data_IF_538895628841
#
_entry.id   IF_538895628841
#
_cell.length_a   1.000
_cell.length_b   1.000
_cell.length_c   1.000
_cell.angle_alpha   90.00
_cell.angle_beta   90.00
_cell.angle_gamma   90.00
#
_symmetry.space_group_name_H-M   'P 1'
#
loop_
_entity.id
_entity.type
_entity.pdbx_description
1 polymer ?
#
# COMPACT_ATOMS: atom_id res chain seq x y z
N UNK A 1 17.43 6.28 1.47
CA UNK A 1 17.12 7.53 1.59
C UNK A 1 16.24 8.12 0.84
N UNK A 2 15.57 9.11 0.73
CA UNK A 2 13.99 9.71 0.63
C UNK A 2 14.60 11.20 -0.03
N UNK A 3 13.59 11.60 -1.18
CA UNK A 3 13.66 12.74 -1.75
C UNK A 3 12.29 13.67 -1.46
N UNK A 4 12.51 14.98 -0.95
CA UNK A 4 11.42 16.16 -1.14
C UNK A 4 12.04 17.23 -1.49
N UNK A 5 10.81 18.34 -0.87
CA UNK A 5 11.34 19.56 -1.37
C UNK A 5 10.88 20.46 0.06
N UNK A 6 12.32 20.22 0.55
CA UNK A 6 12.12 20.73 2.46
C UNK A 6 12.26 21.94 3.07
N UNK A 7 12.85 22.82 1.54
CA UNK A 7 12.53 24.19 1.71
C UNK A 7 11.99 25.52 1.05
N UNK A 8 10.78 24.42 0.27
CA UNK A 8 9.34 25.21 -0.44
C UNK A 8 9.97 25.69 -2.20
N UNK A 9 11.15 25.40 -2.22
CA UNK A 9 11.83 26.29 -3.71
C UNK A 9 11.49 25.20 -4.78
N UNK A 10 10.65 24.10 -4.74
CA UNK A 10 9.69 23.68 -5.69
C UNK A 10 10.48 22.40 -6.47
N UNK A 11 12.22 22.45 -5.57
CA UNK A 11 13.15 21.30 -6.46
C UNK A 11 13.17 20.28 -5.16
N UNK A 12 13.90 18.87 -5.70
CA UNK A 12 14.21 18.21 -5.41
C UNK A 12 15.39 18.22 -4.38
N UNK A 13 15.42 17.89 -3.51
CA UNK A 13 16.32 17.75 -1.89
C UNK A 13 16.06 16.09 -1.39
N UNK A 14 17.39 16.05 -0.74
CA UNK A 14 17.66 14.93 -0.75
C UNK A 14 17.59 14.85 1.25
N UNK A 15 17.23 13.56 2.08
CA UNK A 15 17.59 12.86 3.28
C UNK A 15 17.98 11.88 3.15
N UNK A 16 19.94 11.61 3.76
CA UNK A 16 20.20 10.26 3.94
C UNK A 16 20.35 10.02 5.06
N UNK A 17 20.03 8.46 5.41
CA UNK A 17 20.44 8.27 5.96
C UNK A 17 21.89 7.46 6.69
N UNK A 18 23.06 7.83 7.32
CA UNK A 18 24.31 7.41 7.56
C UNK A 18 24.46 6.44 8.84
N UNK A 19 23.99 5.06 8.48
CA UNK A 19 24.24 4.01 9.18
C UNK A 19 25.20 4.29 10.52
N UNK A 20 26.47 4.53 10.32
CA UNK A 20 27.78 4.24 11.57
C UNK A 20 27.77 5.40 11.91
N UNK A 21 27.33 7.08 11.44
CA UNK A 21 27.26 8.27 11.58
C UNK A 21 26.64 8.49 13.05
N UNK A 22 24.83 7.59 12.78
CA UNK A 22 24.14 7.94 13.75
C UNK A 22 23.09 9.14 13.88
N UNK A 23 23.17 9.71 12.32
CA UNK A 23 22.97 10.92 11.55
C UNK A 23 22.23 10.56 10.48
N UNK A 24 20.85 12.06 10.13
CA UNK A 24 20.29 11.77 8.73
C UNK A 24 20.85 13.18 7.95
N UNK A 25 21.74 13.22 6.77
CA UNK A 25 21.94 14.19 6.30
C UNK A 25 20.94 14.47 5.06
N UNK A 26 20.80 16.08 5.40
CA UNK A 26 19.93 16.65 4.57
C UNK A 26 20.41 17.90 3.58
N UNK A 27 20.08 17.24 2.12
CA UNK A 27 20.80 18.18 1.06
C UNK A 27 20.16 18.60 0.53
N UNK A 28 20.36 20.08 0.15
CA UNK A 28 19.13 20.73 -0.53
C UNK A 28 19.96 21.52 -2.14
N UNK A 29 18.62 20.82 -3.03
CA UNK A 29 19.22 20.74 -4.27
C UNK A 29 18.61 22.31 -5.34
N UNK A 30 19.74 21.85 -6.16
CA UNK A 30 19.67 23.50 -7.43
C UNK A 30 19.13 23.06 -8.59
N UNK A 31 18.24 21.85 -8.21
CA UNK A 31 17.43 21.76 -9.63
C UNK A 31 18.68 21.52 -10.77
N UNK A 32 19.64 21.32 -10.99
CA UNK A 32 20.63 21.13 -12.24
C UNK A 32 21.35 19.87 -11.59
N UNK A 33 21.02 19.22 -10.67
CA UNK A 33 21.52 17.90 -10.18
C UNK A 33 22.95 18.25 -8.88
N UNK A 34 22.66 18.96 -8.68
CA UNK A 34 23.48 19.69 -7.88
C UNK A 34 23.06 20.13 -6.22
N UNK A 35 23.83 19.81 -4.63
CA UNK A 35 23.76 19.36 -3.21
C UNK A 35 24.41 20.99 -3.10
N UNK A 36 24.64 21.61 -2.83
CA UNK A 36 25.34 22.37 -2.12
C UNK A 36 25.35 22.51 -0.54
N UNK A 37 24.46 22.66 -0.18
CA UNK A 37 24.45 22.89 1.34
C UNK A 37 24.13 20.97 2.29
N UNK A 38 25.00 20.62 2.72
CA UNK A 38 24.48 19.30 3.27
C UNK A 38 24.59 19.96 5.37
N UNK A 39 23.17 19.30 5.49
CA UNK A 39 23.04 19.73 7.38
C UNK A 39 23.36 18.65 7.64
N UNK A 40 23.57 18.27 9.11
CA UNK A 40 23.08 16.92 9.88
C UNK A 40 22.51 16.55 10.89
N UNK A 41 21.49 16.00 10.75
CA UNK A 41 20.75 15.89 12.47
C UNK A 41 21.41 14.39 13.01
N UNK A 42 21.12 14.55 14.59
CA UNK A 42 21.28 13.48 14.84
C UNK A 42 20.18 12.80 15.02
N UNK A 43 19.99 11.59 14.88
CA UNK A 43 19.28 10.72 15.04
C UNK A 43 19.24 9.34 16.61
N UNK A 44 20.26 9.51 15.97
CA UNK A 44 21.38 7.99 17.58
C UNK A 44 20.90 6.52 16.58
N UNK A 45 21.44 5.74 17.38
CA UNK A 45 21.32 4.48 16.78
C UNK A 45 21.69 4.12 15.39
N UNK A 46 21.55 3.04 14.63
CA UNK A 46 22.18 3.05 13.00
C UNK A 46 20.66 3.51 12.18
N UNK A 47 20.94 4.26 11.89
CA UNK A 47 19.55 4.33 11.22
C UNK A 47 19.61 3.87 9.47
N UNK A 48 19.09 3.17 9.40
CA UNK A 48 18.22 2.40 8.00
C UNK A 48 17.99 2.90 6.96
N UNK A 49 16.70 3.59 7.49
CA UNK A 49 15.30 4.25 6.46
C UNK A 49 15.09 5.87 6.92
N UNK A 50 14.84 6.34 6.39
CA UNK A 50 14.00 7.67 6.43
C UNK A 50 13.29 7.99 5.52
N UNK A 51 11.80 8.70 6.06
CA UNK A 51 10.42 8.65 5.43
C UNK A 51 10.28 9.95 5.56
N UNK A 52 9.31 10.60 4.50
CA UNK A 52 8.78 12.01 4.53
C UNK A 52 7.71 12.46 4.33
N UNK A 53 7.23 13.04 5.60
CA UNK A 53 5.31 13.54 5.79
C UNK A 53 5.39 14.41 6.36
N UNK A 54 3.70 15.11 6.58
CA UNK A 54 3.77 16.37 7.16
C UNK A 54 3.18 15.77 8.34
N UNK A 55 3.79 15.54 9.60
CA UNK A 55 3.54 14.88 10.74
C UNK A 55 2.79 15.63 11.84
N UNK A 56 2.93 17.26 11.52
CA UNK A 56 2.21 18.48 12.65
C UNK A 56 1.54 19.15 11.82
N UNK A 57 0.81 19.11 10.06
CA UNK A 57 -0.14 19.37 9.56
C UNK A 57 0.32 21.05 9.24
N UNK A 58 1.59 21.83 9.26
CA UNK A 58 1.54 23.11 9.57
C UNK A 58 2.18 23.08 7.77
N UNK A 59 2.26 21.77 6.79
CA UNK A 59 2.38 21.89 5.54
C UNK A 59 4.03 21.95 5.20
N UNK A 60 4.74 21.64 6.15
CA UNK A 60 6.17 21.65 5.79
C UNK A 60 6.59 19.97 5.34
N UNK A 61 7.80 19.45 5.31
CA UNK A 61 7.72 18.17 5.05
C UNK A 61 8.93 17.67 6.07
N UNK A 62 8.39 16.90 7.52
CA UNK A 62 9.13 16.37 8.05
C UNK A 62 9.54 15.43 7.95
N UNK A 63 10.72 14.27 8.84
CA UNK A 63 11.43 13.24 8.84
C UNK A 63 10.82 12.31 9.97
N UNK A 64 10.82 11.15 9.23
CA UNK A 64 10.55 9.85 10.58
C UNK A 64 11.75 8.94 9.59
N UNK A 65 12.52 8.64 10.73
CA UNK A 65 13.82 7.92 10.93
C UNK A 65 13.58 5.95 11.27
N UNK A 66 13.90 5.26 10.57
CA UNK A 66 14.01 4.02 11.13
C UNK A 66 15.66 3.66 12.13
N UNK A 67 15.64 3.55 13.11
CA UNK A 67 16.80 3.19 13.79
C UNK A 67 16.52 1.84 14.41
N UNK A 68 18.24 1.55 14.90
CA UNK A 68 18.29 0.00 15.72
C UNK A 68 17.57 0.66 17.24
N UNK A 69 17.41 2.04 17.90
CA UNK A 69 16.89 2.01 18.72
C UNK A 69 15.41 2.24 18.73
N UNK A 70 14.77 3.15 17.96
CA UNK A 70 13.05 3.72 17.88
C UNK A 70 13.17 3.98 16.33
N UNK A 71 12.27 5.22 16.18
CA UNK A 71 11.95 5.71 15.52
C UNK A 71 11.67 7.42 15.52
N UNK A 72 13.12 7.76 15.40
CA UNK A 72 13.24 9.23 15.47
C UNK A 72 12.43 9.95 14.21
N UNK A 73 11.47 11.12 14.69
CA UNK A 73 10.72 12.18 14.14
C UNK A 73 11.44 13.51 14.33
N UNK A 74 11.62 13.83 12.89
CA UNK A 74 12.25 15.27 12.90
C UNK A 74 11.42 16.30 12.25
N UNK A 75 10.81 17.62 13.08
CA UNK A 75 10.23 18.50 12.23
C UNK A 75 11.01 19.11 11.01
N UNK A 76 10.15 19.49 9.88
CA UNK A 76 10.72 20.49 8.92
C UNK A 76 10.22 21.95 9.53
N UNK A 77 11.13 23.09 9.32
CA UNK A 77 11.22 24.40 9.65
C UNK A 77 10.40 24.60 8.44
N UNK A 78 10.58 24.38 7.22
CA UNK A 78 10.26 25.10 5.84
C UNK A 78 11.36 25.81 5.21
N UNK A 79 12.13 25.94 5.75
CA UNK A 79 13.56 26.63 5.75
C UNK A 79 14.57 25.18 5.04
N UNK A 80 14.60 24.25 5.00
CA UNK A 80 15.61 23.67 4.62
C UNK A 80 16.47 22.76 6.19
N UNK A 81 15.86 23.28 6.78
CA UNK A 81 16.13 23.03 8.54
C UNK A 81 15.22 22.40 9.24
N UNK A 82 15.66 21.58 10.32
CA UNK A 82 14.95 21.00 11.28
C UNK A 82 15.32 20.83 12.54
N UNK A 83 14.17 20.42 13.09
CA UNK A 83 14.45 20.57 14.63
C UNK A 83 15.01 19.50 15.13
N UNK A 84 15.08 19.07 16.48
CA UNK A 84 15.94 18.41 17.44
C UNK A 84 14.55 16.89 17.15
N UNK A 85 15.16 15.74 16.90
CA UNK A 85 14.64 14.26 16.91
C UNK A 85 13.83 14.16 18.32
N UNK A 86 12.71 13.58 18.32
CA UNK A 86 11.91 12.99 19.11
C UNK A 86 11.92 11.64 18.74
N UNK A 87 12.43 10.64 19.84
CA UNK A 87 12.32 9.44 19.23
C UNK A 87 10.78 8.39 20.09
N UNK A 88 10.46 7.81 19.05
CA UNK A 88 9.42 7.03 19.57
C UNK A 88 9.34 5.52 19.63
N UNK A 89 10.59 5.08 20.32
CA UNK A 89 11.14 3.71 20.72
C UNK A 89 10.88 3.36 22.29
N UNK A 90 11.15 1.90 22.76
CA UNK A 90 11.54 1.10 22.03
C UNK A 90 9.97 0.36 21.73
N UNK A 91 10.19 0.03 20.25
CA UNK A 91 9.17 -0.48 19.88
C UNK A 91 9.33 -2.49 19.92
N UNK A 92 8.87 -3.00 21.15
CA UNK A 92 8.54 -4.11 21.38
C UNK A 92 9.44 -4.57 21.20
N UNK A 93 11.02 -4.75 22.39
CA UNK A 93 12.47 -5.75 21.97
C UNK A 93 12.21 -6.68 23.33
N UNK A 94 11.99 -7.78 22.79
CA UNK A 94 12.25 -9.21 23.82
C UNK A 94 13.78 -9.93 23.22
N UNK A 95 14.25 -9.48 22.18
CA UNK A 95 15.56 -10.51 21.56
C UNK A 95 16.86 -10.09 20.48
N UNK A 96 16.14 -8.60 19.87
CA UNK A 96 16.78 -8.20 19.10
C UNK A 96 16.45 -7.34 18.06
N UNK A 97 17.53 -6.55 16.83
CA UNK A 97 17.37 -5.35 16.08
C UNK A 97 16.02 -4.77 16.05
N UNK A 98 16.28 -3.15 15.84
CA UNK A 98 15.03 -2.72 16.01
C UNK A 98 14.31 -2.39 14.52
N UNK A 99 13.82 -1.07 13.73
CA UNK A 99 13.15 -0.62 12.92
C UNK A 99 14.11 -0.71 11.64
N UNK A 100 13.85 -1.30 10.57
CA UNK A 100 14.79 -0.93 9.42
C UNK A 100 14.17 -0.43 8.78
N UNK A 101 12.82 -0.21 8.11
CA UNK A 101 11.69 0.31 7.34
C UNK A 101 10.78 0.93 7.84
N UNK A 102 10.44 2.60 7.45
CA UNK A 102 9.36 2.97 7.51
C UNK A 102 8.55 3.40 6.23
N UNK A 103 7.14 3.43 6.70
CA UNK A 103 6.19 4.15 5.52
C UNK A 103 5.39 4.82 6.45
N UNK A 104 5.02 5.90 5.28
CA UNK A 104 3.93 6.92 5.48
C UNK A 104 2.78 7.04 5.08
N UNK A 105 1.38 7.39 5.78
CA UNK A 105 -0.23 7.28 5.30
C UNK A 105 -0.86 7.65 5.91
N UNK A 106 -2.09 7.65 6.11
CA UNK A 106 -2.97 7.82 6.66
C UNK A 106 -3.79 6.26 7.03
N UNK A 107 -3.47 5.58 7.46
CA UNK A 107 -3.76 4.10 8.00
C UNK A 107 -4.97 3.95 8.45
N UNK A 108 -5.79 5.36 9.37
CA UNK A 108 -7.19 5.11 9.99
C UNK A 108 -7.96 6.07 9.59
N UNK A 109 -7.88 6.97 8.82
CA UNK A 109 -8.32 7.57 8.01
C UNK A 109 -9.01 8.73 8.87
N UNK A 110 -7.79 8.97 10.08
CA UNK A 110 -8.65 10.49 10.33
C UNK A 110 -7.80 11.82 9.93
N UNK A 111 -6.88 11.75 8.78
CA UNK A 111 -6.48 13.27 7.94
C UNK A 111 -4.81 13.02 8.88
N UNK A 112 -4.55 12.49 9.77
CA UNK A 112 -2.88 12.49 10.59
C UNK A 112 -2.12 11.43 9.72
N UNK A 113 -0.96 11.85 9.03
CA UNK A 113 0.31 11.11 8.95
C UNK A 113 0.58 9.69 10.02
N UNK A 114 0.64 8.86 9.63
CA UNK A 114 0.65 7.56 10.62
C UNK A 114 2.00 6.71 10.04
N UNK A 115 2.31 6.26 10.94
CA UNK A 115 3.64 5.40 10.63
C UNK A 115 3.71 4.08 10.68
N UNK A 116 4.30 3.20 9.97
CA UNK A 116 3.98 2.08 9.11
C UNK A 116 5.78 1.53 9.59
N UNK A 117 5.86 0.61 10.59
CA UNK A 117 7.46 0.23 10.76
C UNK A 117 7.41 -1.25 10.64
N UNK A 118 8.67 -1.37 10.06
CA UNK A 118 9.17 -2.86 9.97
C UNK A 118 9.97 -3.26 10.57
N UNK A 119 9.93 -4.14 11.57
CA UNK A 119 10.88 -4.37 12.69
C UNK A 119 11.60 -5.69 12.60
N UNK A 120 13.05 -6.18 12.52
CA UNK A 120 13.85 -7.09 12.48
C UNK A 120 14.17 -7.96 13.55
N UNK A 121 13.73 -9.09 14.17
CA UNK A 121 13.90 -9.45 15.77
C UNK A 121 15.69 -9.94 15.65
N UNK A 122 16.35 -10.27 14.76
CA UNK A 122 17.57 -11.07 14.71
C UNK A 122 18.69 -10.82 13.49
N UNK A 123 19.81 -11.42 13.82
CA UNK A 123 20.55 -11.08 12.61
C UNK A 123 21.51 -12.20 12.01
N UNK A 124 20.69 -13.45 12.27
CA UNK A 124 20.80 -14.38 12.22
C UNK A 124 19.86 -15.38 11.41
N UNK A 125 19.36 -14.84 10.56
CA UNK A 125 18.50 -15.16 9.32
C UNK A 125 17.55 -16.12 9.18
N UNK A 126 17.17 -15.95 10.33
CA UNK A 126 15.95 -16.31 11.66
C UNK A 126 14.70 -15.35 11.68
N UNK A 127 15.16 -14.09 10.99
CA UNK A 127 14.52 -13.04 11.56
C UNK A 127 12.98 -12.68 11.24
N UNK A 128 12.48 -12.94 13.27
CA UNK A 128 11.22 -12.68 12.86
C UNK A 128 10.90 -11.07 13.02
N UNK A 129 10.24 -11.21 11.76
CA UNK A 129 9.91 -9.77 11.19
C UNK A 129 8.59 -9.61 11.72
N UNK A 130 8.41 -7.96 12.13
CA UNK A 130 6.96 -7.34 13.15
C UNK A 130 6.50 -6.68 11.52
N UNK A 131 5.55 -6.10 11.85
CA UNK A 131 5.36 -4.62 11.64
C UNK A 131 4.09 -4.04 12.54
N UNK A 132 4.59 -2.78 12.94
CA UNK A 132 4.63 -1.93 14.02
C UNK A 132 3.57 -0.88 13.47
N UNK A 133 2.47 -0.49 13.95
CA UNK A 133 1.77 0.72 13.17
C UNK A 133 1.74 1.62 14.95
N UNK A 134 2.42 2.66 14.16
CA UNK A 134 2.33 4.48 15.22
C UNK A 134 1.06 5.01 14.71
N UNK A 135 -0.17 5.34 15.20
CA UNK A 135 -0.77 6.58 15.13
C UNK A 135 -0.21 7.78 15.30
N UNK A 136 -0.44 8.60 13.81
CA UNK A 136 -0.10 9.78 14.37
C UNK A 136 -1.23 10.87 15.36
N UNK A 137 -0.55 12.04 15.92
CA UNK A 137 -1.82 12.64 16.92
C UNK A 137 -2.16 14.14 15.64
N UNK A 138 -0.69 14.34 14.53
CA UNK A 138 -1.58 15.74 13.79
C UNK A 138 -0.50 16.84 14.51
N UNK A 139 0.25 16.53 15.25
CA UNK A 139 1.02 17.63 16.08
C UNK A 139 2.36 17.43 15.79
N UNK A 140 2.92 16.19 15.48
CA UNK A 140 4.29 16.11 15.14
C UNK A 140 4.65 14.73 16.23
N UNK A 141 3.54 14.15 17.09
CA UNK A 141 3.42 13.03 18.14
C UNK A 141 2.45 11.86 17.96
N UNK A 142 3.26 11.08 17.86
CA UNK A 142 3.12 9.60 17.48
C UNK A 142 1.79 8.69 19.05
N UNK A 143 1.22 8.26 18.79
CA UNK A 143 0.67 7.22 19.78
C UNK A 143 1.52 6.10 20.24
N UNK A 144 1.51 5.09 20.93
CA UNK A 144 2.52 3.77 21.06
C UNK A 144 2.75 3.14 19.82
N UNK A 145 3.16 2.52 19.61
CA UNK A 145 3.21 1.72 18.68
C UNK A 145 2.31 0.21 18.66
N UNK A 146 1.74 -0.41 17.93
CA UNK A 146 0.39 -1.28 17.71
C UNK A 146 1.31 -2.55 16.95
N UNK A 147 1.85 -3.60 17.16
CA UNK A 147 2.29 -4.46 16.66
C UNK A 147 0.99 -5.25 15.72
N UNK A 148 0.79 -5.23 14.22
CA UNK A 148 -0.26 -5.63 13.13
C UNK A 148 -0.17 -7.50 13.36
N UNK A 149 -1.46 -7.51 13.43
CA UNK A 149 -1.51 -9.48 13.29
C UNK A 149 -2.10 -9.27 11.64
N UNK A 150 -0.67 -9.35 11.07
CA UNK A 150 -0.86 -9.50 9.21
C UNK A 150 -1.47 -10.90 8.83
N UNK A 151 -1.86 -11.76 9.89
CA UNK A 151 -2.37 -13.13 9.34
C UNK A 151 -0.85 -13.98 9.23
N UNK A 152 -1.16 -15.32 10.10
CA UNK A 152 -0.23 -15.96 9.70
C UNK A 152 -0.04 -16.51 7.99
N UNK A 153 1.35 -15.97 7.66
CA UNK A 153 1.45 -17.18 6.39
C UNK A 153 1.39 -18.21 6.07
N UNK A 154 0.96 -18.75 5.37
CA UNK A 154 0.68 -20.13 5.07
C UNK A 154 2.06 -21.12 5.24
N UNK A 155 3.07 -20.31 4.93
CA UNK A 155 4.33 -21.13 5.51
C UNK A 155 4.77 -20.74 6.69
N UNK A 156 4.75 -21.35 7.69
CA UNK A 156 5.16 -21.13 8.96
C UNK A 156 6.47 -20.68 9.55
N UNK A 157 7.23 -19.93 8.43
CA UNK A 157 8.23 -19.50 8.77
C UNK A 157 8.96 -17.87 7.32
N UNK A 158 7.76 -17.62 6.49
CA UNK A 158 7.72 -16.48 5.60
C UNK A 158 8.19 -15.58 6.78
N UNK A 159 9.52 -14.85 6.04
CA UNK A 159 9.14 -13.46 6.67
C UNK A 159 8.89 -11.90 6.20
N UNK A 160 8.43 -11.06 6.53
CA UNK A 160 8.09 -9.97 6.02
C UNK A 160 9.45 -9.26 4.83
N UNK A 161 9.43 -9.33 4.18
CA UNK A 161 10.46 -8.30 3.37
C UNK A 161 10.41 -7.10 3.09
N UNK A 162 10.43 -6.33 2.46
CA UNK A 162 9.99 -4.83 1.70
C UNK A 162 8.60 -4.49 2.25
N UNK A 163 8.33 -3.91 2.44
CA UNK A 163 6.82 -2.91 2.98
C UNK A 163 6.11 -2.22 1.66
N UNK A 164 5.51 -1.65 0.31
CA UNK A 164 5.01 -0.99 0.28
C UNK A 164 3.49 -0.07 0.48
N UNK A 165 3.04 1.06 0.24
CA UNK A 165 1.78 1.29 0.62
C UNK A 165 1.10 2.03 -0.57
N UNK A 166 -0.02 1.58 -0.94
CA UNK A 166 -1.20 2.19 -2.05
C UNK A 166 -1.94 1.79 -2.03
N UNK A 167 -2.68 3.00 -2.77
CA UNK A 167 -4.75 2.20 -3.14
C UNK A 167 -4.59 1.08 -4.31
N UNK A 168 -4.25 -0.29 -3.95
CA UNK A 168 -4.61 -1.46 -4.86
C UNK A 168 -5.93 -2.05 -5.33
N UNK A 169 -6.68 -0.95 -4.51
CA UNK A 169 -7.98 -1.37 -5.11
C UNK A 169 -9.06 -0.47 -5.46
N UNK A 170 -9.21 0.78 -5.18
CA UNK A 170 -9.32 1.95 -5.64
C UNK A 170 -10.49 2.35 -4.58
N UNK A 171 -10.33 2.09 -3.48
CA UNK A 171 -11.02 2.56 -2.31
C UNK A 171 -10.90 3.61 -1.41
N UNK A 172 -9.54 4.32 -2.12
CA UNK A 172 -8.84 5.87 -1.49
C UNK A 172 -8.07 5.32 0.12
N UNK A 173 -8.38 4.16 0.32
CA UNK A 173 -7.31 3.56 1.56
C UNK A 173 -5.93 2.98 1.58
N UNK A 174 -5.30 3.49 2.67
CA UNK A 174 -3.97 2.46 2.55
C UNK A 174 -3.91 0.97 1.96
N UNK A 175 -3.49 0.33 1.31
CA UNK A 175 -3.28 -1.24 1.06
C UNK A 175 -1.80 -1.36 1.77
N UNK A 176 -1.75 -2.27 1.78
CA UNK A 176 -0.23 -2.84 1.57
C UNK A 176 0.49 -3.93 0.82
N UNK A 177 1.50 -3.89 0.07
CA UNK A 177 1.89 -5.13 -0.65
C UNK A 177 3.53 -5.20 0.07
N UNK A 178 3.76 -6.53 0.58
CA UNK A 178 4.39 -6.95 1.57
C UNK A 178 5.28 -8.08 0.64
N UNK A 179 6.68 -8.10 0.55
CA UNK A 179 7.45 -9.33 0.18
C UNK A 179 7.67 -9.94 0.97
N UNK A 180 7.23 -11.56 0.73
CA UNK A 180 7.62 -12.57 1.81
C UNK A 180 8.97 -12.93 1.16
N UNK A 181 9.66 -13.30 2.04
CA UNK A 181 11.37 -13.55 2.29
C UNK A 181 11.37 -14.82 2.65
N UNK A 182 11.93 -16.03 2.71
CA UNK A 182 12.55 -17.32 3.50
C UNK A 182 13.42 -17.53 2.45
N UNK A 183 14.25 -17.84 2.86
CA UNK A 183 15.80 -18.74 2.13
C UNK A 183 15.18 -19.47 2.24
N UNK A 184 14.87 -20.23 0.72
CA UNK A 184 14.48 -21.67 -0.43
C UNK A 184 13.24 -21.51 -0.02
N UNK A 185 12.44 -21.27 0.29
CA UNK A 185 10.83 -21.26 -0.34
C UNK A 185 9.31 -20.49 0.19
N UNK A 186 10.27 -18.93 0.23
CA UNK A 186 8.68 -17.99 -0.02
C UNK A 186 8.92 -17.62 -1.57
N UNK A 187 8.24 -17.70 -2.41
CA UNK A 187 7.51 -17.26 -3.89
C UNK A 187 7.15 -16.18 -3.91
N UNK A 188 6.43 -15.64 -2.42
CA UNK A 188 5.24 -14.64 -3.43
C UNK A 188 5.60 -13.11 -2.53
N UNK A 189 4.62 -11.86 -3.02
CA UNK A 189 4.25 -10.91 -2.62
C UNK A 189 2.57 -10.88 -2.10
N UNK A 190 3.06 -10.55 -0.82
CA UNK A 190 1.18 -10.60 -0.18
C UNK A 190 0.88 -8.76 -0.55
N UNK A 191 -0.34 -8.84 -1.55
CA UNK A 191 -1.12 -8.03 -1.16
C UNK A 191 -2.27 -7.73 0.33
N UNK A 192 -2.62 -6.97 0.89
CA UNK A 192 -3.14 -6.73 1.94
C UNK A 192 -3.62 -5.54 1.95
N UNK A 193 -5.42 -5.49 1.78
CA UNK A 193 -6.21 -4.19 1.75
C UNK A 193 -6.40 -3.99 2.92
N UNK A 194 -5.97 -2.40 3.58
CA UNK A 194 -6.32 -1.44 4.31
C UNK A 194 -8.30 -1.76 4.38
N UNK A 195 -8.39 -1.11 6.21
CA UNK A 195 -9.94 -1.28 6.07
C UNK A 195 -10.07 0.52 6.49
N UNK A 196 -8.90 0.92 6.73
CA UNK A 196 -8.89 2.22 6.94
C UNK A 196 -9.12 2.67 8.46
N UNK A 197 -9.46 2.49 9.66
CA UNK A 197 -9.43 2.33 10.71
C UNK A 197 -8.22 1.70 11.55
N UNK A 198 -6.67 1.37 10.64
CA UNK A 198 -5.70 0.76 11.35
C UNK A 198 -5.69 -0.75 11.36
N UNK A 199 -6.62 -1.11 10.76
CA UNK A 199 -6.93 -2.80 10.66
C UNK A 199 -6.56 -3.06 9.10
N UNK A 200 -6.34 -4.14 8.67
CA UNK A 200 -6.66 -4.57 7.53
C UNK A 200 -7.02 -6.03 7.78
N UNK A 201 -7.32 -6.23 6.19
CA UNK A 201 -7.97 -7.53 5.60
C UNK A 201 -7.11 -9.16 5.75
N UNK A 202 -7.42 -10.07 5.61
CA UNK A 202 -6.29 -11.34 5.36
C UNK A 202 -5.67 -10.92 4.21
N UNK A 203 -4.42 -11.34 3.82
CA UNK A 203 -3.29 -11.77 2.85
C UNK A 203 -3.58 -12.06 1.88
N UNK A 204 -3.75 -11.69 0.21
CA UNK A 204 -3.82 -12.65 -1.09
C UNK A 204 -2.56 -12.39 -1.02
N UNK A 205 -1.96 -13.38 -1.69
CA UNK A 205 -0.42 -14.11 -2.13
C UNK A 205 -0.35 -14.14 -4.16
N UNK A 206 0.68 -13.35 -4.24
CA UNK A 206 0.69 -13.88 -5.40
C UNK A 206 2.16 -14.00 -6.41
N UNK A 207 2.42 -15.22 -6.99
CA UNK A 207 3.68 -15.76 -6.82
C UNK A 207 4.53 -14.78 -7.90
N UNK A 208 5.61 -14.74 -7.68
CA UNK A 208 6.73 -13.42 -8.30
C UNK A 208 7.97 -14.17 -8.81
N UNK A 209 8.19 -15.18 -8.79
CA UNK A 209 9.90 -16.07 -9.73
C UNK A 209 10.48 -16.36 -8.70
N UNK A 210 10.48 -16.37 -7.40
CA UNK A 210 11.14 -16.70 -6.15
C UNK A 210 12.10 -15.93 -5.37
N UNK A 211 11.67 -15.60 -3.77
CA UNK A 211 12.90 -15.01 -3.50
C UNK A 211 12.69 -13.34 -4.06
N UNK A 212 11.40 -12.82 -3.78
CA UNK A 212 11.56 -11.63 -3.86
C UNK A 212 12.33 -10.99 -2.66
N UNK A 213 13.23 -9.64 -2.97
CA UNK A 213 14.05 -8.78 -2.26
C UNK A 213 13.48 -7.12 -2.30
N UNK A 214 12.54 -6.79 -2.81
CA UNK A 214 12.57 -5.23 -2.95
C UNK A 214 11.09 -5.32 -4.15
N UNK A 215 10.16 -4.15 -3.55
CA UNK A 215 8.73 -4.07 -4.42
C UNK A 215 8.97 -2.46 -4.80
N UNK A 216 8.74 -2.11 -6.23
CA UNK A 216 8.36 -0.90 -5.74
C UNK A 216 6.94 -0.73 -6.78
N UNK A 217 6.16 0.18 -6.27
CA UNK A 217 4.81 0.59 -6.73
C UNK A 217 4.76 1.98 -7.89
N UNK A 218 4.07 1.55 -9.12
CA UNK A 218 3.73 2.55 -10.17
C UNK A 218 2.97 2.33 -11.28
N UNK A 219 2.39 3.31 -12.02
CA UNK A 219 1.57 2.74 -13.36
C UNK A 219 2.41 2.44 -14.01
N UNK A 220 2.45 0.94 -13.94
CA UNK A 220 3.80 1.16 -15.25
C UNK A 220 2.79 0.37 -16.76
N UNK A 221 1.98 0.31 -16.93
CA UNK A 221 1.29 -0.47 -18.31
C UNK A 221 0.38 1.23 -18.80
N UNK A 222 0.31 2.25 -17.57
CA UNK A 222 -0.44 3.69 -18.28
C UNK A 222 -1.86 3.85 -18.43
N UNK A 223 -2.25 2.79 -17.46
CA UNK A 223 -3.78 2.58 -16.83
C UNK A 223 -4.85 3.07 -15.53
N UNK A 224 -3.48 4.11 -14.89
CA UNK A 224 -4.09 4.55 -13.73
C UNK A 224 -3.93 3.92 -12.49
N UNK A 225 -3.75 2.63 -12.76
CA UNK A 225 -4.05 2.24 -11.24
C UNK A 225 -2.29 1.69 -11.10
N UNK A 226 -2.13 1.47 -9.22
CA UNK A 226 -1.09 1.25 -9.21
C UNK A 226 -0.85 -0.03 -9.47
N UNK A 227 0.40 -0.67 -10.24
CA UNK A 227 1.06 -1.74 -10.05
C UNK A 227 1.94 -2.08 -9.10
N UNK A 228 2.55 -3.20 -9.29
CA UNK A 228 3.86 -3.91 -8.63
C UNK A 228 4.99 -4.21 -9.29
N UNK A 229 6.11 -4.03 -9.10
CA UNK A 229 7.33 -4.30 -9.80
C UNK A 229 8.28 -4.67 -8.61
N UNK A 230 8.54 -6.11 -8.77
CA UNK A 230 8.80 -6.86 -7.53
C UNK A 230 10.27 -7.90 -8.11
N UNK A 231 11.71 -7.28 -7.74
CA UNK A 231 12.53 -8.01 -7.73
C UNK A 231 13.03 -9.05 -7.11
N UNK A 232 13.31 -10.13 -8.01
CA UNK A 232 13.08 -11.30 -7.83
C UNK A 232 14.74 -12.23 -8.22
N UNK A 233 14.53 -13.32 -7.56
CA UNK A 233 16.03 -14.01 -8.02
C UNK A 233 16.25 -14.50 -9.95
N UNK A 234 15.12 -14.22 -10.08
CA UNK A 234 15.00 -14.93 -11.62
C UNK A 234 14.77 -13.00 -12.23
N UNK A 235 14.86 -12.31 -12.03
CA UNK A 235 15.23 -10.83 -12.02
C UNK A 235 13.68 -9.93 -11.78
N UNK A 236 13.31 -9.29 -12.76
CA UNK A 236 11.93 -8.49 -12.47
C UNK A 236 10.67 -8.82 -12.78
N UNK A 237 9.61 -8.78 -11.81
CA UNK A 237 8.30 -9.39 -12.24
C UNK A 237 7.72 -8.30 -12.22
N UNK A 238 6.65 -7.88 -13.18
CA UNK A 238 5.55 -7.02 -12.88
C UNK A 238 4.03 -7.52 -12.62
N UNK A 239 3.54 -7.36 -11.91
CA UNK A 239 2.00 -7.76 -11.57
C UNK A 239 1.49 -6.51 -11.63
N UNK A 240 0.84 -6.37 -12.87
CA UNK A 240 -0.14 -5.70 -13.54
C UNK A 240 -1.64 -5.81 -12.52
N UNK A 241 -1.88 -4.22 -11.83
CA UNK A 241 -2.60 -4.12 -11.14
C UNK A 241 -4.33 -4.19 -11.98
N UNK A 242 -4.88 -5.40 -12.10
CA UNK A 242 -6.07 -5.58 -13.09
C UNK A 242 -7.52 -4.96 -12.23
N UNK A 243 -7.77 -4.85 -10.98
CA UNK A 243 -8.55 -5.00 -9.98
C UNK A 243 -9.70 -4.20 -10.58
N UNK A 244 -9.22 -3.15 -11.11
CA UNK A 244 -10.79 -2.86 -11.75
C UNK A 244 -12.08 -2.21 -10.44
N UNK A 245 -11.56 -0.51 -9.81
CA UNK A 245 -12.24 -0.18 -8.89
C UNK A 245 -13.17 -0.99 -8.40
N UNK A 246 -13.32 -0.90 -6.71
CA UNK A 246 -14.40 -1.46 -6.18
C UNK A 246 -16.06 -1.19 -6.84
N UNK A 247 -16.32 -1.94 -7.23
CA UNK A 247 -17.83 -2.26 -8.21
C UNK A 247 -17.75 -3.32 -8.82
N UNK A 248 -19.38 -3.59 -9.44
CA UNK A 248 -19.19 -4.85 -10.14
C UNK A 248 -18.64 -4.59 -11.63
N UNK A 249 -17.72 -5.96 -11.98
CA UNK A 249 -17.47 -6.35 -13.04
C UNK A 249 -17.97 -6.53 -14.18
N UNK A 250 -19.00 -5.38 -14.85
CA UNK A 250 -19.91 -6.30 -16.22
C UNK A 250 -19.32 -6.72 -17.39
N UNK A 251 -18.48 -7.79 -17.21
CA UNK A 251 -18.55 -8.41 -18.73
C UNK A 251 -20.29 -8.79 -19.69
N UNK A 252 -19.76 -7.52 -20.92
CA UNK A 252 -20.68 -7.33 -21.97
C UNK A 252 -20.15 -8.34 -23.06
N UNK A 253 -20.38 -9.55 -23.45
CA UNK A 253 -20.02 -10.35 -25.02
C UNK A 253 -21.71 -9.90 -25.27
N UNK A 254 -21.67 -9.51 -27.10
CA UNK A 254 -21.82 -9.83 -28.07
C UNK A 254 -21.89 -11.43 -29.12
N UNK A 255 -23.04 -11.61 -29.11
CA UNK A 255 -23.62 -13.11 -30.02
C UNK A 255 -24.12 -12.33 -31.28
N UNK A 256 -24.30 -13.13 -32.68
CA UNK A 256 -25.18 -13.12 -33.55
C UNK A 256 -26.93 -13.37 -33.05
N UNK A 257 -26.92 -14.06 -31.83
CA UNK A 257 -27.98 -14.30 -31.03
C UNK A 257 -28.55 -13.57 -29.68
N UNK A 258 -27.60 -13.73 -28.94
CA UNK A 258 -27.45 -12.25 -27.64
C UNK A 258 -26.67 -11.54 -27.10
N UNK A 259 -26.91 -11.05 -26.09
CA UNK A 259 -26.09 -10.29 -25.15
C UNK A 259 -25.77 -10.95 -23.91
N UNK A 260 -24.88 -11.29 -23.61
CA UNK A 260 -24.52 -12.09 -22.60
C UNK A 260 -23.89 -11.17 -21.57
N UNK A 261 -24.74 -11.00 -20.38
CA UNK A 261 -24.15 -9.97 -19.11
C UNK A 261 -23.38 -11.22 -17.93
N UNK A 262 -22.36 -11.14 -17.90
CA UNK A 262 -21.28 -11.47 -16.64
C UNK A 262 -20.77 -10.74 -15.66
N UNK A 263 -21.15 -11.19 -14.78
CA UNK A 263 -20.48 -10.63 -13.08
C UNK A 263 -20.09 -11.88 -12.30
N UNK A 264 -19.17 -11.34 -10.92
CA UNK A 264 -18.02 -12.32 -10.12
C UNK A 264 -19.49 -12.80 -9.47
N UNK A 265 -19.21 -14.26 -8.91
CA UNK A 265 -20.12 -14.80 -7.84
C UNK A 265 -20.13 -14.20 -6.17
N UNK A 266 -18.88 -13.95 -5.90
CA UNK A 266 -19.04 -12.81 -4.62
C UNK A 266 -20.15 -11.68 -4.43
N UNK A 267 -20.51 -10.81 -5.87
CA UNK A 267 -21.74 -10.15 -6.11
C UNK A 267 -23.13 -11.08 -5.87
N UNK A 268 -23.00 -12.50 -5.58
CA UNK A 268 -24.46 -13.10 -5.64
C UNK A 268 -25.69 -12.24 -4.94
N UNK A 269 -25.46 -11.37 -4.27
CA UNK A 269 -26.97 -11.14 -3.34
C UNK A 269 -27.26 -9.77 -4.77
N UNK A 270 -26.53 -9.00 -5.65
CA UNK A 270 -27.41 -8.36 -6.26
C UNK A 270 -28.53 -9.34 -7.50
N UNK A 271 -29.59 -8.12 -7.76
CA UNK A 271 -30.50 -8.60 -8.37
C UNK A 271 -30.09 -8.19 -10.00
N UNK A 272 -30.13 -8.68 -10.78
CA UNK A 272 -30.15 -8.52 -12.49
C UNK A 272 -31.77 -7.93 -12.53
N UNK A 273 -32.53 -6.89 -13.18
CA UNK A 273 -33.32 -6.10 -13.43
C UNK A 273 -33.19 -5.95 -14.72
N UNK A 274 -34.85 -5.96 -15.68
CA UNK A 274 -34.90 -5.41 -16.78
C UNK A 274 -36.16 -4.70 -17.02
N UNK A 275 -35.81 -4.06 -17.96
CA UNK A 275 -37.10 -2.66 -18.78
C UNK A 275 -37.06 -2.58 -19.97
N UNK A 276 -38.60 -2.19 -20.70
CA UNK A 276 -38.37 -1.77 -21.87
C UNK A 276 -38.22 -0.30 -22.60
N UNK A 277 -38.06 0.31 -21.51
CA UNK A 277 -37.49 1.82 -21.41
C UNK A 277 -36.70 1.98 -20.34
N UNK A 278 -35.65 3.13 -20.91
CA UNK A 278 -34.79 3.78 -19.58
C UNK A 278 -35.27 4.63 -18.54
N UNK A 279 -36.15 5.37 -18.80
CA UNK A 279 -37.15 6.50 -18.12
C UNK A 279 -37.97 5.39 -17.50
N UNK A 280 -38.12 4.05 -17.30
CA UNK A 280 -39.16 3.79 -16.26
C UNK A 280 -38.85 3.52 -14.63
N UNK A 281 -39.58 3.20 -14.27
CA UNK A 281 -39.41 2.66 -12.74
C UNK A 281 -40.11 1.75 -12.49
N UNK A 282 -40.50 0.87 -13.10
CA UNK A 282 -40.64 -0.41 -12.96
C UNK A 282 -40.15 -1.68 -13.63
N UNK A 283 -39.02 -1.26 -12.97
CA UNK A 283 -37.81 -2.77 -13.16
C UNK A 283 -37.94 -3.92 -12.62
N UNK A 284 -38.21 -5.09 -13.22
CA UNK A 284 -38.65 -6.44 -12.98
C UNK A 284 -37.45 -7.28 -13.08
N UNK A 285 -37.35 -8.13 -12.36
CA UNK A 285 -36.38 -8.92 -12.48
C UNK A 285 -36.15 -9.99 -13.72
N UNK A 286 -34.84 -9.65 -14.40
CA UNK A 286 -34.87 -10.46 -15.26
C UNK A 286 -35.44 -11.69 -15.69
N UNK A 287 -35.77 -12.29 -16.82
CA UNK A 287 -37.02 -14.04 -17.08
C UNK A 287 -35.71 -14.46 -17.38
N UNK A 288 -34.28 -14.35 -17.71
CA UNK A 288 -33.63 -15.30 -18.18
C UNK A 288 -32.86 -16.03 -16.66
N UNK A 289 -33.10 -16.97 -16.35
CA UNK A 289 -32.05 -17.86 -15.87
C UNK A 289 -30.78 -17.32 -15.61
N UNK A 290 -30.03 -17.50 -14.34
CA UNK A 290 -28.69 -17.03 -14.70
C UNK A 290 -28.02 -18.26 -14.75
N UNK A 291 -26.89 -18.58 -15.32
CA UNK A 291 -26.18 -19.82 -15.49
C UNK A 291 -24.66 -19.32 -14.49
N UNK A 292 -24.17 -20.67 -14.57
CA UNK A 292 -22.24 -20.01 -13.39
C UNK A 292 -21.73 -20.47 -14.37
N UNK A 293 -20.25 -20.11 -14.60
CA UNK A 293 -19.68 -20.40 -15.35
C UNK A 293 -18.27 -19.37 -14.92
N UNK A 294 -16.71 -20.17 -14.71
CA UNK A 294 -15.81 -19.68 -13.88
C UNK A 294 -15.91 -19.10 -12.91
N UNK A 295 -16.30 -19.01 -12.21
CA UNK A 295 -16.53 -18.34 -10.93
C UNK A 295 -17.35 -16.72 -11.41
N UNK A 296 -18.21 -16.95 -11.97
CA UNK A 296 -19.12 -15.81 -12.99
C UNK A 296 -20.75 -16.42 -12.98
N UNK A 297 -21.63 -15.05 -12.65
CA UNK A 297 -22.75 -15.43 -12.76
C UNK A 297 -22.86 -14.74 -14.55
N UNK A 298 -23.87 -15.63 -15.56
CA UNK A 298 -23.95 -15.25 -16.54
C UNK A 298 -25.42 -15.00 -17.08
N UNK A 299 -25.62 -13.92 -17.44
CA UNK A 299 -27.32 -14.00 -18.37
C UNK A 299 -27.35 -13.78 -20.04
N UNK A 300 -27.47 -14.59 -20.50
CA UNK A 300 -27.78 -14.42 -21.74
C UNK A 300 -29.08 -14.01 -22.57
N UNK A 301 -29.57 -12.47 -22.79
CA UNK A 301 -30.77 -11.97 -23.04
C UNK A 301 -30.79 -12.38 -24.81
N UNK A 302 -31.68 -13.08 -25.46
CA UNK A 302 -31.46 -12.84 -27.08
C UNK A 302 -32.73 -11.55 -27.55
N UNK A 303 -31.88 -11.46 -28.94
CA UNK A 303 -32.25 -10.06 -29.65
C UNK A 303 -33.53 -10.45 -30.30
N UNK A 304 -34.10 -11.22 -30.02
CA UNK A 304 -35.54 -11.35 -30.09
C UNK A 304 -36.66 -10.09 -29.89
N UNK A 305 -36.05 -9.57 -28.82
CA UNK A 305 -36.68 -8.39 -28.11
C UNK A 305 -36.55 -6.90 -28.38
N UNK A 306 -37.18 -6.46 -29.29
CA UNK A 306 -36.50 -4.83 -29.12
C UNK A 306 -36.32 -3.96 -27.74
N UNK A 307 -35.36 -2.78 -27.87
CA UNK A 307 -35.58 -2.32 -26.61
C UNK A 307 -35.13 -2.88 -25.05
N UNK A 308 -34.61 -3.60 -25.38
CA UNK A 308 -34.25 -4.25 -23.61
C UNK A 308 -33.48 -3.00 -22.79
N UNK A 309 -33.22 -2.92 -21.78
CA UNK A 309 -32.25 -2.30 -21.05
C UNK A 309 -32.18 -3.15 -19.76
N UNK A 310 -30.97 -3.08 -18.77
CA UNK A 310 -30.42 -4.12 -17.87
C UNK A 310 -29.91 -3.21 -16.68
N UNK A 311 -30.08 -3.80 -15.61
CA UNK A 311 -29.55 -2.93 -14.22
C UNK A 311 -29.38 -4.17 -13.36
N UNK A 312 -28.07 -3.68 -12.58
CA UNK A 312 -27.71 -4.53 -11.53
C UNK A 312 -27.79 -4.02 -10.23
N UNK A 313 -28.93 -4.16 -9.44
CA UNK A 313 -29.34 -3.50 -7.97
C UNK A 313 -28.95 -4.08 -7.05
N UNK A 314 -28.22 -3.70 -6.20
CA UNK A 314 -28.09 -4.23 -4.86
C UNK A 314 -28.69 -4.13 -3.75
N UNK A 315 -29.72 -5.10 -3.59
CA UNK A 315 -30.87 -5.45 -2.25
C UNK A 315 -31.14 -4.24 -1.55
#
# INVERSE_FOLDING_TARGET
MTVGDFNGDGKPDLAVANLESGNVSVLLGNGDGTFPAVANYKVGGLPRAVAVGDFNKDGEADLAVATEAGVPVILGNGDGSFQAAVDYGPIDYESGQGPYSVAVDDFNGDGNADLLVRNVLAADWTDIVTVSLLLGKGDGAFQRPVKLDLGSSPDPGALPGFVVVGDFNGDGKPDLAITSHLFNISTNISVILGKGDGTFQRPVNFDTGGNPFFVAVGDFNGDGKPDLAVLNTSGVTVLLNTCASAGIHLGVARTNTGLTLSWPLPYADFVLESTTSVGSTNWQRAVEAPTTNNARFEITAPFNQQQRFFRLRKP
#
